data_IF_849617050203
#
_entry.id   IF_849617050203
#
_cell.length_a   1.000
_cell.length_b   1.000
_cell.length_c   1.000
_cell.angle_alpha   90.00
_cell.angle_beta   90.00
_cell.angle_gamma   90.00
#
_symmetry.space_group_name_H-M   'P 1'
#
loop_
_entity.id
_entity.type
_entity.pdbx_description
1 polymer ?
#
# COMPACT_ATOMS: atom_id res chain seq x y z
N UNK A 1 -5.97 2.95 -9.50
CA UNK A 1 -5.69 1.98 -8.50
C UNK A 1 -4.06 2.17 -8.98
N UNK A 2 -3.24 1.82 -7.73
CA UNK A 2 -1.54 1.63 -8.28
C UNK A 2 -1.20 0.03 -8.07
N UNK A 3 -0.23 -0.53 -8.86
CA UNK A 3 0.08 -2.10 -8.41
C UNK A 3 1.45 -2.05 -8.04
N UNK A 4 2.04 -2.88 -7.07
CA UNK A 4 2.84 -2.98 -6.52
C UNK A 4 4.37 -2.77 -7.34
N UNK A 5 4.35 -3.62 -9.34
CA UNK A 5 5.06 -3.81 -9.89
C UNK A 5 5.45 -1.97 -10.17
N UNK A 6 4.56 -1.03 -10.33
CA UNK A 6 4.76 0.54 -10.69
C UNK A 6 5.85 0.96 -9.09
N UNK A 7 5.96 0.42 -8.01
CA UNK A 7 6.45 0.63 -6.71
C UNK A 7 8.16 0.83 -6.84
N UNK A 8 8.53 1.97 -5.84
CA UNK A 8 9.47 1.77 -5.48
C UNK A 8 9.67 0.98 -3.61
N UNK A 9 10.36 -0.26 -3.95
CA UNK A 9 10.21 -1.08 -2.70
C UNK A 9 11.22 -1.72 -2.69
N UNK A 10 12.28 -1.02 -1.38
CA UNK A 10 13.38 -1.45 -1.00
C UNK A 10 13.47 -2.58 -0.92
N UNK A 11 14.80 -3.55 -1.95
CA UNK A 11 14.76 -4.53 -1.66
C UNK A 11 14.02 -5.75 -2.85
N UNK A 12 13.12 -5.08 -3.06
CA UNK A 12 11.64 -5.40 -3.93
C UNK A 12 12.45 -6.39 -5.30
N UNK A 13 13.58 -5.96 -5.86
CA UNK A 13 14.01 -6.75 -7.03
C UNK A 13 14.77 -7.98 -6.74
N UNK A 14 14.83 -8.16 -4.98
CA UNK A 14 15.94 -9.59 -4.52
C UNK A 14 15.03 -10.53 -4.30
N UNK A 15 14.88 -11.49 -4.81
CA UNK A 15 14.08 -12.40 -4.63
C UNK A 15 13.93 -13.25 -3.04
N UNK A 16 15.48 -12.94 -2.30
CA UNK A 16 15.19 -13.17 -1.10
C UNK A 16 15.06 -12.66 0.05
N UNK A 17 14.13 -11.52 -0.24
CA UNK A 17 13.47 -10.57 0.50
C UNK A 17 12.22 -10.49 0.23
N UNK A 18 11.91 -10.68 -0.89
CA UNK A 18 10.32 -10.45 -1.98
C UNK A 18 10.00 -11.44 -2.77
N UNK A 19 8.78 -11.73 -2.81
CA UNK A 19 8.27 -12.44 -3.85
C UNK A 19 7.11 -11.94 -4.45
N UNK A 20 7.10 -11.96 -6.00
CA UNK A 20 6.00 -11.82 -6.95
C UNK A 20 5.43 -12.56 -7.37
N UNK A 21 3.65 -12.54 -6.86
CA UNK A 21 2.89 -13.79 -7.44
C UNK A 21 1.45 -13.23 -8.46
N UNK A 22 0.68 -14.33 -8.62
CA UNK A 22 -0.40 -13.72 -8.84
C UNK A 22 -1.61 -14.35 -8.00
N UNK A 23 -2.60 -13.74 -7.53
CA UNK A 23 -3.74 -13.93 -6.64
C UNK A 23 -4.46 -15.75 -6.86
N UNK A 24 -4.24 -15.85 -5.68
CA UNK A 24 -5.21 -17.26 -6.12
C UNK A 24 -6.46 -17.36 -6.10
N UNK A 25 -7.00 -18.18 -6.29
CA UNK A 25 -8.31 -18.64 -6.50
C UNK A 25 -9.70 -18.01 -5.70
N UNK A 26 -9.05 -18.04 -4.43
CA UNK A 26 -9.41 -17.72 -3.31
C UNK A 26 -9.58 -16.26 -3.62
N UNK A 27 -8.27 -15.60 -3.04
CA UNK A 27 -8.06 -14.02 -2.89
C UNK A 27 -9.01 -13.42 -4.45
N UNK A 28 -9.36 -14.04 -5.48
CA UNK A 28 -10.16 -13.52 -6.22
C UNK A 28 -11.35 -13.94 -6.52
N UNK A 29 -12.36 -14.59 -5.61
CA UNK A 29 -13.35 -14.50 -5.02
C UNK A 29 -13.63 -13.38 -4.42
N UNK A 30 -12.47 -12.96 -3.22
CA UNK A 30 -13.20 -11.29 -2.27
C UNK A 30 -13.19 -10.53 -2.75
N UNK A 31 -12.33 -10.17 -3.95
CA UNK A 31 -12.32 -8.98 -4.55
C UNK A 31 -13.78 -9.21 -6.14
N UNK A 32 -13.46 -7.35 -6.63
CA UNK A 32 -14.79 -7.34 -8.00
C UNK A 32 -14.43 -8.68 -8.88
N UNK A 33 -14.95 -8.67 -9.65
CA UNK A 33 -14.69 -9.75 -10.33
C UNK A 33 -14.39 -9.02 -11.45
N UNK A 34 -14.56 -7.41 -11.86
CA UNK A 34 -13.71 -7.18 -13.03
C UNK A 34 -12.15 -6.86 -12.55
N UNK A 35 -11.76 -6.51 -11.06
CA UNK A 35 -10.57 -6.56 -10.63
C UNK A 35 -10.06 -7.38 -10.75
N UNK A 36 -10.76 -8.94 -10.39
CA UNK A 36 -10.66 -10.33 -10.55
C UNK A 36 -9.48 -10.80 -11.96
N UNK A 37 -10.21 -9.68 -13.48
CA UNK A 37 -9.59 -10.23 -14.84
C UNK A 37 -8.49 -9.26 -14.97
N UNK A 38 -7.83 -8.63 -14.20
CA UNK A 38 -6.56 -7.41 -14.34
C UNK A 38 -5.18 -8.18 -14.25
N UNK A 39 -5.62 -9.93 -14.31
CA UNK A 39 -4.04 -10.44 -13.94
C UNK A 39 -2.94 -10.14 -13.12
N UNK A 40 -2.76 -8.99 -11.96
CA UNK A 40 -2.49 -8.55 -11.36
C UNK A 40 -1.64 -9.44 -10.61
N UNK A 41 -0.10 -8.91 -10.01
CA UNK A 41 0.75 -9.44 -9.22
C UNK A 41 0.58 -8.81 -7.67
N UNK A 42 0.70 -9.80 -7.27
CA UNK A 42 0.97 -9.33 -5.55
C UNK A 42 2.28 -9.21 -4.90
N UNK A 43 2.60 -8.25 -3.79
CA UNK A 43 4.02 -8.28 -3.76
C UNK A 43 3.98 -9.22 -2.32
N UNK A 44 4.73 -10.43 -1.87
CA UNK A 44 4.99 -10.70 -0.63
C UNK A 44 6.18 -10.55 0.12
N UNK A 45 6.11 -10.21 1.15
CA UNK A 45 7.09 -9.40 2.13
C UNK A 45 8.06 -10.76 2.91
N UNK A 46 9.10 -11.34 2.48
CA UNK A 46 9.61 -12.98 3.15
C UNK A 46 10.08 -12.28 4.07
N UNK A 47 11.70 -11.71 4.42
CA UNK A 47 11.76 -11.18 5.59
C UNK A 47 12.60 -10.00 5.30
N UNK A 48 12.67 -8.74 6.20
CA UNK A 48 13.18 -7.29 6.40
C UNK A 48 13.26 -7.32 7.39
N UNK A 49 14.54 -6.32 7.83
CA UNK A 49 14.72 -5.28 8.79
C UNK A 49 14.23 -4.52 8.45
N UNK A 50 14.47 -3.83 7.52
CA UNK A 50 13.46 -2.34 6.40
C UNK A 50 12.56 -2.75 5.43
N UNK A 51 11.41 -1.88 6.23
CA UNK A 51 10.65 -1.80 4.99
C UNK A 51 10.20 -0.44 4.86
N UNK A 52 10.17 -0.41 3.32
CA UNK A 52 10.07 0.88 2.69
C UNK A 52 9.28 0.80 1.34
N UNK A 53 8.83 1.01 1.28
CA UNK A 53 6.96 1.04 -0.31
C UNK A 53 6.79 2.82 -0.48
N UNK A 54 7.01 2.84 -1.59
CA UNK A 54 6.50 4.40 -2.49
C UNK A 54 6.28 3.88 -3.55
N UNK A 55 5.05 4.88 -3.53
CA UNK A 55 4.35 4.74 -4.83
C UNK A 55 4.17 6.74 -5.34
N UNK A 56 3.97 6.36 -6.38
CA UNK A 56 3.88 7.76 -7.17
C UNK A 56 2.94 7.87 -8.01
N UNK A 57 1.88 8.60 -7.83
CA UNK A 57 0.73 9.44 -8.70
C UNK A 57 0.67 10.91 -9.55
N UNK A 58 0.37 11.13 -10.52
CA UNK A 58 0.56 12.36 -11.12
C UNK A 58 -1.33 12.92 -10.79
N UNK A 59 -1.35 14.01 -10.20
CA UNK A 59 -2.25 14.85 -9.38
C UNK A 59 -2.88 15.39 -10.87
N UNK A 60 -3.13 15.13 -11.95
CA UNK A 60 -3.76 15.53 -13.29
C UNK A 60 -4.10 14.26 -13.63
N UNK A 61 -4.07 12.85 -13.14
CA UNK A 61 -5.02 11.55 -13.09
C UNK A 61 -6.32 12.12 -12.03
N UNK A 62 -6.02 12.64 -11.07
CA UNK A 62 -7.47 13.14 -10.37
C UNK A 62 -8.54 14.12 -10.71
N UNK A 63 -9.79 13.90 -10.99
CA UNK A 63 -10.61 15.02 -11.21
C UNK A 63 -11.00 15.63 -10.02
N UNK A 64 -10.29 17.84 -10.38
CA UNK A 64 -10.49 18.31 -9.74
C UNK A 64 -11.75 18.38 -8.85
N UNK A 65 -11.72 18.79 -7.40
CA UNK A 65 -12.61 19.53 -7.27
C UNK A 65 -13.48 18.23 -6.19
N UNK A 66 -12.79 17.12 -6.00
CA UNK A 66 -13.05 15.83 -5.40
C UNK A 66 -12.15 15.76 -4.08
N UNK A 67 -12.24 15.05 -3.78
CA UNK A 67 -11.50 14.71 -2.19
C UNK A 67 -11.58 12.98 -2.31
N UNK A 68 -10.50 12.55 -2.58
CA UNK A 68 -10.13 11.30 -2.46
C UNK A 68 -9.55 10.37 -1.57
N UNK A 69 -9.70 9.15 -1.22
CA UNK A 69 -9.29 8.61 -0.16
C UNK A 69 -8.35 7.60 -0.26
N UNK A 70 -6.93 7.62 0.20
CA UNK A 70 -6.03 6.57 -0.08
C UNK A 70 -5.63 5.25 1.17
N UNK A 71 -5.86 4.22 0.09
CA UNK A 71 -5.84 3.16 1.05
C UNK A 71 -4.65 2.52 0.60
N UNK A 72 -3.54 1.93 1.48
CA UNK A 72 -2.87 0.29 0.79
C UNK A 72 -3.87 -0.45 1.38
N UNK A 73 -4.11 -1.88 0.06
CA UNK A 73 -4.86 -2.99 0.21
C UNK A 73 -4.13 -4.09 0.68
N UNK A 74 -4.09 -4.83 1.96
CA UNK A 74 -2.88 -5.54 2.45
C UNK A 74 -3.32 -6.46 2.73
N UNK A 75 -2.94 -7.85 3.13
CA UNK A 75 -3.11 -8.67 4.20
C UNK A 75 -1.84 -9.42 5.10
N UNK A 76 -1.74 -9.90 5.91
CA UNK A 76 -1.35 -10.57 6.59
C UNK A 76 -1.44 -11.80 6.73
N UNK A 77 -0.14 -12.49 6.47
CA UNK A 77 0.18 -14.16 6.25
C UNK A 77 0.47 -14.68 7.90
N UNK A 78 -0.51 -15.97 7.66
CA UNK A 78 -0.40 -16.42 9.58
C UNK A 78 0.57 -16.69 10.08
N UNK A 79 2.08 -16.59 9.00
CA UNK A 79 3.17 -17.37 9.97
C UNK A 79 4.13 -15.24 9.68
N UNK A 80 3.43 -14.75 9.70
CA UNK A 80 4.10 -13.50 9.48
C UNK A 80 3.95 -12.66 10.95
N UNK A 81 5.66 -11.85 10.91
CA UNK A 81 5.97 -11.57 12.69
C UNK A 81 6.12 -10.17 12.33
N UNK A 82 6.78 -9.71 13.40
CA UNK A 82 7.50 -8.39 13.50
C UNK A 82 6.93 -6.95 13.67
N UNK A 83 5.40 -7.46 13.14
CA UNK A 83 4.27 -6.32 13.02
C UNK A 83 3.69 -5.42 14.74
N UNK A 84 4.35 -6.05 15.64
CA UNK A 84 3.70 -5.29 17.18
C UNK A 84 4.26 -3.73 16.99
N UNK A 85 5.01 -2.86 16.30
CA UNK A 85 5.22 -1.60 16.12
C UNK A 85 4.04 -0.94 14.79
N UNK A 86 3.77 -0.04 15.17
CA UNK A 86 3.13 0.81 14.13
C UNK A 86 4.06 0.98 12.98
N UNK A 87 3.35 0.97 11.84
CA UNK A 87 4.21 1.35 10.54
C UNK A 87 3.73 2.73 10.18
N UNK A 88 5.00 3.73 9.35
CA UNK A 88 4.57 4.96 9.47
C UNK A 88 3.64 5.06 8.04
N UNK A 89 2.34 5.82 7.47
CA UNK A 89 2.36 5.87 6.69
C UNK A 89 1.91 7.50 5.91
N UNK A 90 2.21 7.72 4.78
CA UNK A 90 2.66 9.25 4.45
C UNK A 90 1.99 9.42 3.46
N UNK A 91 1.67 10.41 3.05
CA UNK A 91 1.33 11.00 1.86
C UNK A 91 1.35 12.17 1.85
N UNK A 92 2.30 12.38 0.60
CA UNK A 92 3.01 13.90 -0.23
C UNK A 92 2.41 14.45 -1.07
N UNK A 93 2.00 16.03 -0.99
CA UNK A 93 1.30 16.22 -2.04
C UNK A 93 2.24 17.38 -2.62
N UNK A 94 1.74 17.64 -3.87
CA UNK A 94 2.89 19.23 -4.04
C UNK A 94 2.18 20.42 -2.94
N UNK A 95 2.78 21.33 -2.66
CA UNK A 95 2.74 22.35 -1.96
C UNK A 95 2.24 21.97 -0.14
N UNK A 96 2.20 20.54 0.16
CA UNK A 96 1.96 19.55 1.05
C UNK A 96 3.21 19.67 2.25
N UNK A 97 3.51 20.82 2.60
CA UNK A 97 5.27 20.62 3.01
C UNK A 97 5.18 19.73 4.62
N UNK A 98 4.09 19.99 5.78
CA UNK A 98 4.17 19.88 6.78
C UNK A 98 3.44 18.68 7.89
N UNK A 99 2.70 17.81 6.33
CA UNK A 99 1.80 16.65 6.61
C UNK A 99 2.51 15.71 7.13
N UNK A 100 2.16 15.14 8.30
CA UNK A 100 2.83 14.24 9.47
C UNK A 100 2.02 12.93 8.68
N UNK A 101 3.70 12.17 8.95
CA UNK A 101 3.67 10.63 8.94
C UNK A 101 1.98 10.01 10.14
N UNK A 102 1.02 9.18 9.58
CA UNK A 102 0.19 8.55 10.42
C UNK A 102 0.42 7.27 10.82
N UNK A 103 0.63 7.36 12.19
CA UNK A 103 1.51 5.70 12.76
C UNK A 103 -0.18 4.49 12.88
N UNK A 104 0.11 3.78 12.19
CA UNK A 104 -0.85 2.26 11.88
C UNK A 104 -0.40 1.18 12.27
N UNK A 105 -1.22 0.37 13.11
CA UNK A 105 -0.65 -0.93 13.56
C UNK A 105 -1.53 -1.99 12.83
N UNK A 106 -0.49 -2.44 11.32
CA UNK A 106 -0.85 -3.37 10.94
C UNK A 106 -1.68 -4.84 11.89
N UNK A 107 -0.60 -5.72 12.71
CA UNK A 107 -1.89 -6.42 13.33
C UNK A 107 -2.83 -5.93 14.13
N UNK A 108 -3.46 -5.44 14.21
CA UNK A 108 -4.83 -4.78 14.67
C UNK A 108 -5.90 -4.61 13.13
N UNK A 109 -5.48 -3.89 12.43
CA UNK A 109 -6.04 -3.84 10.68
C UNK A 109 -5.89 -4.37 9.67
N UNK A 110 -5.30 -5.33 9.96
CA UNK A 110 -5.28 -6.46 9.03
C UNK A 110 -5.45 -7.33 9.10
N UNK A 111 -6.43 -7.89 8.44
CA UNK A 111 -6.98 -9.48 8.83
C UNK A 111 -6.14 -10.16 8.26
N UNK A 112 -5.84 -11.50 8.71
CA UNK A 112 -4.58 -12.46 8.28
C UNK A 112 -5.30 -13.03 6.90
N UNK A 113 -6.90 -13.05 6.72
CA UNK A 113 -7.73 -14.16 5.49
C UNK A 113 -7.74 -12.98 4.58
N UNK A 114 -8.24 -11.68 5.03
CA UNK A 114 -8.68 -10.84 4.13
C UNK A 114 -8.17 -9.97 3.86
N UNK A 115 -8.70 -9.41 2.68
CA UNK A 115 -8.00 -8.03 1.93
C UNK A 115 -8.38 -6.77 2.96
N UNK A 116 -7.23 -6.30 3.44
CA UNK A 116 -7.95 -5.44 4.47
C UNK A 116 -7.44 -3.76 4.03
N UNK A 117 -8.17 -2.69 3.99
CA UNK A 117 -8.14 -1.19 3.71
C UNK A 117 -7.33 -0.43 4.76
N UNK A 118 -6.11 -0.27 4.70
CA UNK A 118 -5.26 0.46 5.32
C UNK A 118 -4.83 1.86 5.03
N UNK A 119 -5.73 2.89 5.69
CA UNK A 119 -5.89 4.04 5.37
C UNK A 119 -4.62 4.87 5.36
N UNK A 120 -4.11 5.50 4.70
CA UNK A 120 -3.19 6.25 4.58
C UNK A 120 -3.24 7.66 4.79
N UNK A 121 -4.94 8.14 4.23
CA UNK A 121 -5.44 9.52 4.73
C UNK A 121 -6.16 9.72 3.60
N UNK A 122 -6.62 11.10 2.95
CA UNK A 122 -7.13 12.10 2.33
C UNK A 122 -6.48 13.02 1.23
N UNK A 123 -6.81 13.13 0.52
CA UNK A 123 -6.06 14.11 -0.97
C UNK A 123 -7.20 15.02 -1.65
N UNK A 124 -7.21 16.33 -1.72
CA UNK A 124 -7.91 17.02 -2.23
C UNK A 124 -6.96 17.15 -3.33
N UNK A 125 -7.85 16.98 -4.78
CA UNK A 125 -7.74 17.37 -5.92
C UNK A 125 -8.05 18.49 -6.29
N UNK A 126 -7.16 19.89 -6.40
CA UNK A 126 -7.26 21.20 -6.05
C UNK A 126 -6.99 21.58 -7.57
N UNK A 127 -6.78 20.44 -8.57
CA UNK A 127 -6.31 20.83 -9.96
C UNK A 127 -4.59 21.10 -10.11
N UNK A 128 -3.94 21.22 -9.23
CA UNK A 128 -2.56 21.09 -9.33
C UNK A 128 -1.77 20.15 -9.71
N UNK A 129 -0.91 20.94 -10.36
CA UNK A 129 -0.11 20.02 -11.16
C UNK A 129 1.15 19.00 -10.58
N UNK A 130 1.60 17.69 -10.63
CA UNK A 130 3.01 17.66 -10.08
C UNK A 130 2.25 15.89 -9.72
N UNK A 131 3.80 15.82 -9.27
CA UNK A 131 3.82 13.89 -8.35
C UNK A 131 3.34 13.90 -6.85
N UNK A 132 2.13 13.63 -6.58
CA UNK A 132 1.43 12.90 -4.95
C UNK A 132 2.72 11.50 -4.87
N UNK A 133 3.12 11.57 -3.89
CA UNK A 133 4.30 10.45 -2.76
C UNK A 133 3.12 9.79 -2.18
N UNK A 134 3.29 8.72 -2.05
CA UNK A 134 2.32 7.54 -1.07
C UNK A 134 3.48 6.57 -0.34
N UNK A 135 3.53 6.29 0.73
CA UNK A 135 4.55 5.85 1.26
C UNK A 135 3.70 4.95 2.70
N UNK A 136 4.68 3.23 2.83
CA UNK A 136 4.88 3.05 4.15
C UNK A 136 5.80 2.42 4.09
N UNK A 137 6.49 3.04 5.54
CA UNK A 137 7.72 2.77 6.04
C UNK A 137 8.18 2.10 7.34
N UNK A 138 8.70 1.49 7.97
CA UNK A 138 9.00 1.34 9.07
C UNK A 138 10.59 0.84 9.06
N UNK A 139 11.43 1.48 8.78
CA UNK A 139 12.86 1.75 9.05
C UNK A 139 13.58 1.37 10.55
N UNK A 140 14.25 -0.25 9.97
CA UNK A 140 14.62 -0.60 11.51
C UNK A 140 14.25 -1.48 12.63
N UNK A 141 14.60 -1.76 13.43
CA UNK A 141 13.48 -2.67 14.71
C UNK A 141 13.68 -4.01 14.66
N UNK A 142 12.66 -4.61 14.28
CA UNK A 142 12.35 -6.50 14.27
C UNK A 142 12.41 -6.65 12.66
N UNK A 143 12.92 -7.77 12.38
CA UNK A 143 12.09 -8.26 11.28
C UNK A 143 10.99 -8.70 10.48
N UNK A 144 10.52 -8.42 10.03
CA UNK A 144 9.26 -8.39 9.25
C UNK A 144 8.80 -9.46 8.62
N UNK A 145 7.58 -10.11 8.32
CA UNK A 145 7.50 -10.91 7.71
C UNK A 145 5.95 -10.84 7.18
N UNK A 146 5.70 -11.18 6.04
CA UNK A 146 4.35 -11.99 6.16
C UNK A 146 3.48 -10.87 5.24
N UNK A 147 3.78 -9.72 5.29
CA UNK A 147 2.84 -8.65 4.41
C UNK A 147 2.39 -8.85 2.83
N UNK A 148 1.07 -9.06 2.57
CA UNK A 148 0.69 -8.81 1.13
C UNK A 148 0.18 -8.05 0.62
N UNK A 149 0.95 -7.16 -0.40
CA UNK A 149 0.77 -6.01 -0.68
C UNK A 149 -0.24 -6.34 -2.09
N UNK A 150 -1.34 -5.49 -2.46
CA UNK A 150 -2.17 -6.01 -3.68
C UNK A 150 -1.85 -4.52 -4.44
N UNK A 151 -2.33 -4.02 -3.76
CA UNK A 151 -2.75 -2.60 -4.52
C UNK A 151 -2.97 -1.34 -3.37
N UNK A 152 -2.64 -0.30 -3.91
CA UNK A 152 -2.99 0.99 -3.41
C UNK A 152 -4.13 1.36 -4.15
N UNK A 153 -5.84 1.46 -3.20
CA UNK A 153 -6.57 1.82 -3.79
C UNK A 153 -6.84 3.55 -3.86
N UNK A 154 -7.59 4.63 -4.94
CA UNK A 154 -7.54 5.43 -4.39
C UNK A 154 -8.62 5.88 -4.99
N UNK A 155 -9.84 6.50 -4.22
CA UNK A 155 -11.52 6.47 -4.16
C UNK A 155 -12.07 8.23 -3.97
N UNK A 156 -12.65 8.45 -4.71
CA UNK A 156 -13.60 9.43 -4.45
C UNK A 156 -14.14 9.45 -2.94
N UNK A 157 -14.17 10.26 -2.11
CA UNK A 157 -14.86 9.76 -1.01
C UNK A 157 -16.18 10.83 -0.79
N UNK A 158 -16.84 9.72 -0.64
CA UNK A 158 -18.93 9.92 -0.90
C UNK A 158 -19.18 11.73 -0.25
#
# INVERSE_FOLDING_TARGET
MLFPKGFSITWGSDARYWSWRKLTQEEKREIDPEEAKMEMEVAYLKDVCWLEIRAKLEMSHLTPGFTYVVDFVAKLEQNGYGWSEPVDLQINCPGDVDRKPRKESLWKTVDGKKWSYVNVGEVEAAGQNGEMEIAMLRLGGDWKRGLVLRCIKITPKP
#
